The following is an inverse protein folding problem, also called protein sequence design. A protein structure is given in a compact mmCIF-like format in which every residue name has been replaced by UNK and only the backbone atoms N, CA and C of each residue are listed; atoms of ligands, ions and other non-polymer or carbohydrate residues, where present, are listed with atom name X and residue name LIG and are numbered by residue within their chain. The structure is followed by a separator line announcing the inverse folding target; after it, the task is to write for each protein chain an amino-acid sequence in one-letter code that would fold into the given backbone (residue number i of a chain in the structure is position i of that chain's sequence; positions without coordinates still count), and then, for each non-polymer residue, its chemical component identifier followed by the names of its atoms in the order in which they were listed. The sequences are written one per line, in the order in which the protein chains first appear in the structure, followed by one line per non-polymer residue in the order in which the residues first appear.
data_IF_466202621275
#
_entry.id   IF_466202621275
#
_cell.length_a   1.000
_cell.length_b   1.000
_cell.length_c   1.000
_cell.angle_alpha   90.00
_cell.angle_beta   90.00
_cell.angle_gamma   90.00
#
_symmetry.space_group_name_H-M   'P 1'
#
loop_
_entity.id
_entity.type
_entity.pdbx_description
1 polymer ?
#
# COMPACT_ATOMS: atom_id res chain seq x y z
N UNK A 1 33.78 62.06 9.13
CA UNK A 1 32.91 61.37 9.99
C UNK A 1 33.47 59.78 10.09
N UNK A 2 34.06 59.83 10.65
CA UNK A 2 34.90 58.13 10.71
C UNK A 2 33.80 57.52 10.78
N UNK A 3 33.71 55.99 10.48
CA UNK A 3 32.74 54.98 10.37
C UNK A 3 32.33 54.93 11.80
N UNK A 4 33.26 54.83 12.74
CA UNK A 4 33.11 54.51 14.30
C UNK A 4 32.46 55.30 14.29
N UNK A 5 32.96 57.05 14.62
CA UNK A 5 32.12 57.87 15.33
C UNK A 5 30.57 57.73 14.78
N UNK A 6 30.18 57.41 13.72
CA UNK A 6 28.87 56.96 13.26
C UNK A 6 28.36 55.67 13.88
N UNK A 7 28.86 54.52 14.17
CA UNK A 7 28.24 53.55 14.94
C UNK A 7 27.94 53.81 16.12
N UNK A 8 29.09 55.09 17.06
CA UNK A 8 28.32 55.47 18.46
C UNK A 8 27.63 56.24 18.50
N UNK A 9 27.27 57.02 17.35
CA UNK A 9 26.09 57.76 17.84
C UNK A 9 24.66 57.14 17.43
N UNK A 10 25.20 56.32 16.60
CA UNK A 10 23.58 54.91 16.27
C UNK A 10 23.30 54.14 17.51
N UNK A 11 24.76 53.79 18.09
CA UNK A 11 24.18 52.78 19.33
C UNK A 11 23.91 54.17 20.29
N UNK A 12 24.19 54.79 20.71
CA UNK A 12 23.83 56.11 21.80
C UNK A 12 22.56 56.37 21.41
N UNK A 13 21.91 56.62 20.38
CA UNK A 13 20.36 56.91 19.93
C UNK A 13 19.36 56.22 20.88
N UNK A 14 20.03 54.60 19.88
CA UNK A 14 19.53 53.16 20.13
C UNK A 14 19.43 53.19 21.68
N UNK A 15 20.11 53.84 22.55
CA UNK A 15 20.23 53.31 24.12
C UNK A 15 19.52 54.99 24.73
N UNK A 16 18.75 55.56 24.29
CA UNK A 16 18.09 56.74 24.43
C UNK A 16 16.81 56.44 24.29
N UNK A 17 16.26 55.90 23.15
CA UNK A 17 15.00 55.13 23.06
C UNK A 17 14.59 53.78 22.92
N UNK A 18 15.38 52.97 24.02
CA UNK A 18 15.35 51.51 24.04
C UNK A 18 14.14 50.52 24.08
N UNK A 19 12.91 51.51 24.40
CA UNK A 19 11.70 50.72 24.38
C UNK A 19 11.01 50.63 22.64
N UNK A 20 11.49 51.97 22.50
CA UNK A 20 10.84 52.08 20.94
C UNK A 20 11.72 50.87 19.62
N UNK A 21 13.12 51.45 20.10
CA UNK A 21 13.96 49.96 19.43
C UNK A 21 14.03 48.35 19.79
N UNK A 22 13.75 48.49 20.85
CA UNK A 22 12.92 47.07 21.44
C UNK A 22 11.80 46.27 20.59
N UNK A 23 10.43 47.09 20.71
CA UNK A 23 9.56 46.63 19.78
C UNK A 23 9.70 46.50 18.83
N UNK A 24 10.32 47.53 18.00
CA UNK A 24 10.62 47.69 16.23
C UNK A 24 11.21 45.90 16.16
N UNK A 25 12.72 45.64 16.76
CA UNK A 25 13.01 44.55 16.96
C UNK A 25 12.73 43.42 16.79
N UNK A 26 11.73 43.24 17.65
CA UNK A 26 10.69 42.17 18.46
C UNK A 26 10.33 41.71 17.38
N UNK A 27 9.05 42.80 16.57
CA UNK A 27 8.30 43.24 15.57
C UNK A 27 9.07 42.49 14.31
N UNK A 28 10.71 42.46 14.33
CA UNK A 28 11.02 42.02 12.71
C UNK A 28 11.35 40.95 13.61
N UNK A 29 12.17 40.09 14.66
CA UNK A 29 12.33 38.74 14.89
C UNK A 29 11.02 37.84 14.99
N UNK A 30 9.69 38.22 14.97
CA UNK A 30 8.62 37.99 15.25
C UNK A 30 8.01 37.21 13.87
N UNK A 31 8.29 39.05 12.64
CA UNK A 31 8.15 38.77 11.32
C UNK A 31 8.78 37.27 10.70
N UNK A 32 10.54 37.60 11.07
CA UNK A 32 11.05 36.68 10.41
C UNK A 32 11.03 35.44 10.55
N UNK A 33 11.00 35.18 12.28
CA UNK A 33 10.53 33.74 12.57
C UNK A 33 9.83 32.86 12.20
N UNK A 34 8.40 33.43 11.66
CA UNK A 34 7.38 33.25 11.50
C UNK A 34 7.37 33.31 10.10
N UNK A 35 7.94 33.65 9.29
CA UNK A 35 8.01 33.19 7.76
C UNK A 35 8.96 31.99 7.73
N UNK A 36 10.09 31.58 8.30
CA UNK A 36 10.90 30.62 8.27
C UNK A 36 9.86 29.48 9.19
N UNK A 37 9.14 29.63 9.89
CA UNK A 37 8.62 28.34 10.75
C UNK A 37 7.15 27.97 9.53
N UNK A 38 7.02 28.82 8.70
CA UNK A 38 5.69 28.66 7.61
C UNK A 38 6.68 27.75 6.90
N UNK A 39 7.84 28.17 6.06
CA UNK A 39 8.41 27.45 4.82
C UNK A 39 8.79 26.53 5.46
N UNK A 40 9.53 26.37 6.59
CA UNK A 40 10.37 25.02 7.10
C UNK A 40 8.75 23.92 7.46
N UNK A 41 7.61 24.27 8.08
CA UNK A 41 6.54 23.41 8.21
C UNK A 41 6.14 22.86 6.81
N UNK A 42 5.90 23.79 5.57
CA UNK A 42 5.51 23.63 4.51
C UNK A 42 6.21 22.28 3.73
N UNK A 43 7.76 22.60 3.77
CA UNK A 43 8.86 21.59 3.26
C UNK A 43 8.60 20.55 3.92
N UNK A 44 8.29 20.11 5.83
CA UNK A 44 8.42 19.65 6.09
C UNK A 44 6.83 18.13 5.81
N UNK A 45 6.13 19.35 6.06
CA UNK A 45 4.89 18.28 5.36
C UNK A 45 5.06 17.86 3.75
N UNK A 46 5.04 18.89 3.57
CA UNK A 46 5.28 18.05 1.56
C UNK A 46 6.14 16.74 1.42
N UNK A 47 7.37 17.06 2.40
CA UNK A 47 8.31 15.31 2.60
C UNK A 47 7.34 14.49 3.00
N UNK A 48 6.95 14.71 3.77
CA UNK A 48 6.08 13.38 4.72
C UNK A 48 4.75 13.02 4.10
N UNK A 49 3.88 14.03 3.61
CA UNK A 49 2.87 13.68 2.14
C UNK A 49 3.49 13.01 1.37
N UNK A 50 4.58 13.38 0.46
CA UNK A 50 5.29 12.74 -0.48
C UNK A 50 5.84 11.17 0.30
N UNK A 51 6.20 10.73 0.99
CA UNK A 51 6.62 9.57 1.73
C UNK A 51 5.61 8.74 1.61
N UNK A 52 4.28 9.29 2.67
CA UNK A 52 3.43 8.69 3.14
C UNK A 52 2.33 8.07 1.78
N UNK A 53 2.50 8.76 0.88
CA UNK A 53 1.83 8.57 -0.70
C UNK A 53 2.89 7.43 -1.61
N UNK A 54 3.90 7.58 -1.32
CA UNK A 54 5.20 6.04 -2.04
C UNK A 54 4.85 5.26 -1.25
N UNK A 55 4.81 5.04 0.22
CA UNK A 55 4.38 3.96 1.39
C UNK A 55 2.85 3.24 1.03
N UNK A 56 2.27 4.03 0.28
CA UNK A 56 0.79 3.37 0.49
C UNK A 56 0.72 2.93 -1.27
N UNK A 57 1.89 2.97 -1.95
CA UNK A 57 1.78 2.09 -3.37
C UNK A 57 1.55 3.06 -4.63
N UNK A 58 1.28 4.59 -4.15
CA UNK A 58 1.16 5.47 -5.45
C UNK A 58 1.98 5.45 -6.92
N UNK A 59 3.30 4.79 -6.19
CA UNK A 59 4.06 4.69 -7.37
C UNK A 59 3.92 3.54 -7.87
N UNK A 60 3.21 2.49 -7.17
CA UNK A 60 3.48 0.98 -8.22
C UNK A 60 2.34 1.28 -9.26
N UNK A 61 2.83 0.59 -10.02
CA UNK A 61 1.91 0.48 -11.64
C UNK A 61 0.80 -0.66 -11.52
N UNK A 62 0.03 -0.29 -12.32
CA UNK A 62 -0.85 -1.27 -12.17
C UNK A 62 -1.49 -1.73 -13.77
N UNK A 63 -1.07 -3.48 -13.55
CA UNK A 63 -0.94 -3.52 -15.33
C UNK A 63 -2.23 -4.57 -14.91
N UNK A 64 -3.42 -3.93 -15.81
CA UNK A 64 -4.52 -4.55 -15.79
C UNK A 64 -4.89 -5.25 -17.47
N UNK A 65 -5.88 -6.58 -16.99
CA UNK A 65 -6.31 -6.65 -18.44
C UNK A 65 -7.13 -6.27 -18.48
N UNK A 66 -7.31 -5.90 -20.00
CA UNK A 66 -8.86 -4.87 -20.24
C UNK A 66 -9.25 -5.86 -22.05
N UNK A 67 -10.58 -5.63 -22.20
CA UNK A 67 -10.78 -5.93 -23.79
C UNK A 67 -10.40 -5.26 -24.48
N UNK A 68 -10.06 -5.45 -26.14
CA UNK A 68 -9.71 -4.79 -26.71
C UNK A 68 -10.29 -4.06 -27.55
N UNK A 69 -12.13 -4.46 -27.61
CA UNK A 69 -13.28 -3.49 -27.75
C UNK A 69 -13.59 -2.56 -27.09
N UNK A 70 -12.76 -1.77 -26.17
CA UNK A 70 -13.09 -0.47 -25.19
C UNK A 70 -12.29 0.10 -26.13
N UNK A 71 -12.88 1.23 -27.26
CA UNK A 71 -12.62 2.44 -28.02
C UNK A 71 -11.70 3.29 -26.48
N UNK A 72 -10.60 3.55 -27.52
CA UNK A 72 -9.67 4.58 -26.48
C UNK A 72 -10.52 6.27 -26.11
N UNK A 73 -11.62 6.03 -26.34
CA UNK A 73 -12.78 7.78 -26.39
C UNK A 73 -13.22 7.46 -24.76
N UNK A 74 -13.42 6.05 -24.64
CA UNK A 74 -14.06 6.24 -23.16
C UNK A 74 -13.21 6.18 -21.93
N UNK A 75 -11.91 6.41 -22.10
CA UNK A 75 -10.66 6.33 -20.79
C UNK A 75 -10.88 7.55 -20.46
N UNK A 76 -11.63 8.82 -20.37
CA UNK A 76 -11.39 10.24 -20.33
C UNK A 76 -12.41 10.55 -19.11
N UNK A 77 -13.49 9.49 -18.61
CA UNK A 77 -14.27 9.86 -17.83
C UNK A 77 -14.14 8.84 -16.42
N UNK A 78 -13.09 9.81 -15.60
CA UNK A 78 -12.62 9.33 -14.55
C UNK A 78 -13.85 8.72 -13.53
N UNK A 79 -15.30 9.64 -13.93
CA UNK A 79 -16.50 9.35 -13.11
C UNK A 79 -17.47 8.02 -13.58
N UNK A 80 -16.77 7.20 -14.57
CA UNK A 80 -18.05 6.12 -15.09
C UNK A 80 -17.87 5.53 -13.41
N UNK A 81 -18.77 5.38 -12.32
CA UNK A 81 -19.47 4.74 -11.73
C UNK A 81 -20.79 3.72 -12.14
N UNK A 82 -20.13 2.41 -12.88
CA UNK A 82 -21.32 2.08 -13.39
C UNK A 82 -20.63 1.18 -14.15
N UNK A 83 -19.46 0.90 -15.03
CA UNK A 83 -19.37 -0.14 -16.17
C UNK A 83 -19.10 -1.33 -15.22
N UNK A 84 -20.30 -2.77 -15.61
CA UNK A 84 -19.63 -4.06 -14.80
C UNK A 84 -18.29 -4.19 -14.88
N UNK A 85 -17.51 -4.88 -14.51
CA UNK A 85 -16.39 -5.47 -14.67
C UNK A 85 -16.16 -6.39 -16.12
N UNK A 86 -15.79 -6.20 -16.59
CA UNK A 86 -15.72 -6.85 -18.02
C UNK A 86 -14.99 -8.26 -17.29
N UNK A 87 -15.95 -9.49 -17.42
CA UNK A 87 -15.91 -11.00 -16.74
C UNK A 87 -14.35 -11.42 -17.85
N UNK A 88 -13.33 -11.29 -17.53
CA UNK A 88 -12.23 -11.75 -18.03
C UNK A 88 -11.68 -13.35 -18.24
N UNK A 89 -12.23 -13.54 -19.44
CA UNK A 89 -11.84 -14.96 -19.90
C UNK A 89 -10.58 -15.40 -18.72
N UNK A 90 -10.70 -16.70 -18.34
CA UNK A 90 -9.67 -17.60 -17.05
C UNK A 90 -8.35 -17.03 -17.82
N UNK A 91 -8.36 -17.82 -19.21
CA UNK A 91 -7.20 -18.21 -20.03
C UNK A 91 -6.58 -16.88 -20.23
N UNK A 92 -7.00 -15.48 -20.12
CA UNK A 92 -6.92 -14.19 -20.40
C UNK A 92 -6.25 -13.50 -19.51
N UNK A 93 -6.49 -13.99 -18.15
CA UNK A 93 -5.49 -13.05 -17.15
C UNK A 93 -4.32 -13.74 -16.94
N UNK A 94 -3.51 -12.74 -16.13
CA UNK A 94 -2.09 -12.72 -15.45
C UNK A 94 -2.10 -13.76 -14.92
N UNK A 95 -1.09 -15.13 -15.13
CA UNK A 95 -0.66 -16.02 -14.19
C UNK A 95 0.37 -15.74 -13.14
N UNK A 96 0.50 -16.76 -12.51
CA UNK A 96 1.61 -16.63 -11.65
C UNK A 96 3.07 -16.85 -12.26
N UNK A 97 3.14 -17.42 -13.29
CA UNK A 97 3.99 -17.80 -14.24
C UNK A 97 4.55 -16.33 -14.67
N UNK A 98 3.45 -15.95 -15.45
CA UNK A 98 3.53 -14.19 -16.01
C UNK A 98 4.31 -13.14 -14.79
N UNK A 99 4.23 -13.43 -13.51
CA UNK A 99 4.27 -12.45 -12.77
C UNK A 99 6.04 -12.89 -11.75
N UNK A 100 6.55 -14.15 -12.28
CA UNK A 100 7.26 -14.56 -12.03
C UNK A 100 8.57 -14.48 -13.27
N UNK A 101 8.16 -14.51 -14.27
CA UNK A 101 9.00 -14.17 -15.70
C UNK A 101 9.09 -12.50 -15.64
N UNK A 102 8.20 -11.72 -15.15
CA UNK A 102 8.16 -10.27 -15.51
C UNK A 102 9.33 -10.05 -14.56
N UNK A 103 9.28 -10.05 -13.20
CA UNK A 103 10.17 -10.48 -12.07
C UNK A 103 11.84 -10.59 -12.87
N UNK A 104 11.81 -11.77 -13.40
CA UNK A 104 13.05 -12.14 -13.90
C UNK A 104 13.84 -11.81 -15.32
N UNK A 105 12.64 -10.59 -15.70
CA UNK A 105 13.10 -10.24 -17.05
C UNK A 105 13.93 -9.35 -16.75
N UNK A 106 13.32 -8.08 -15.67
CA UNK A 106 13.55 -7.25 -15.11
C UNK A 106 14.73 -6.87 -13.69
N UNK A 107 15.29 -7.95 -13.38
CA UNK A 107 16.54 -7.63 -12.09
C UNK A 107 16.96 -6.45 -11.99
N UNK A 108 16.78 -5.65 -11.11
CA UNK A 108 16.99 -4.49 -10.16
C UNK A 108 16.13 -3.49 -10.87
N UNK A 109 15.12 -3.29 -11.51
CA UNK A 109 14.54 -2.51 -11.81
C UNK A 109 13.02 -2.88 -11.57
N UNK A 110 12.42 -3.89 -10.92
CA UNK A 110 11.46 -3.90 -10.44
C UNK A 110 11.57 -4.29 -8.79
N UNK A 111 10.98 -3.88 -7.95
CA UNK A 111 11.57 -4.09 -6.77
C UNK A 111 10.63 -5.03 -6.14
N UNK A 112 9.24 -5.38 -6.89
CA UNK A 112 8.40 -6.40 -6.76
C UNK A 112 7.42 -6.46 -7.41
N UNK A 113 6.41 -7.10 -7.78
CA UNK A 113 5.04 -7.47 -8.00
C UNK A 113 4.10 -8.36 -7.53
N UNK A 114 3.37 -7.42 -6.67
CA UNK A 114 1.89 -7.75 -6.06
C UNK A 114 1.26 -8.04 -6.54
N UNK A 115 0.26 -9.03 -5.71
CA UNK A 115 -1.11 -9.79 -6.70
C UNK A 115 -2.17 -9.44 -5.60
N UNK A 116 -1.78 -9.12 -4.19
CA UNK A 116 -3.03 -9.11 -3.81
C UNK A 116 -4.15 -8.14 -3.65
N UNK A 117 -3.68 -7.11 -4.39
CA UNK A 117 -5.14 -5.79 -4.73
C UNK A 117 -6.01 -6.69 -5.60
N UNK A 118 -5.72 -7.39 -6.82
CA UNK A 118 -6.67 -8.55 -7.07
C UNK A 118 -7.28 -9.68 -6.13
N UNK A 119 -6.86 -9.92 -5.58
CA UNK A 119 -7.34 -11.62 -5.29
C UNK A 119 -7.94 -10.80 -3.12
N UNK A 120 -8.86 -10.25 -3.53
CA UNK A 120 -9.37 -9.84 -2.11
C UNK A 120 -10.77 -10.32 -1.55
N UNK A 121 -11.36 -11.00 -0.64
CA UNK A 121 -12.22 -11.87 -0.46
C UNK A 121 -13.24 -11.34 0.52
N UNK A 122 -14.18 -10.96 0.86
CA UNK A 122 -15.36 -10.47 2.39
C UNK A 122 -15.57 -11.86 2.18
N UNK A 123 -15.71 -11.49 3.90
CA UNK A 123 -16.35 -12.89 4.04
C UNK A 123 -16.11 -13.03 5.51
N UNK A 124 -16.36 -13.46 6.45
CA UNK A 124 -16.25 -13.99 7.54
C UNK A 124 -15.63 -14.71 8.62
N UNK A 125 -15.19 -14.59 9.62
CA UNK A 125 -14.27 -14.93 10.32
C UNK A 125 -14.56 -15.50 11.74
N UNK A 126 -14.11 -16.77 12.28
CA UNK A 126 -14.55 -17.22 13.33
C UNK A 126 -13.33 -18.36 14.10
N UNK A 127 -13.80 -18.46 15.85
CA UNK A 127 -12.60 -19.42 16.10
C UNK A 127 -13.64 -20.64 16.57
N UNK A 128 -12.93 -22.15 16.74
CA UNK A 128 -13.58 -22.45 18.06
C UNK A 128 -14.07 -22.32 19.00
N UNK A 129 -13.34 -21.39 19.51
CA UNK A 129 -13.62 -20.72 21.06
C UNK A 129 -14.53 -19.79 21.55
N UNK A 130 -14.92 -19.38 20.22
CA UNK A 130 -15.82 -17.73 20.40
C UNK A 130 -16.63 -18.48 20.09
N UNK A 131 -17.90 -17.44 20.05
CA UNK A 131 -19.32 -17.91 19.65
C UNK A 131 -19.75 -16.59 18.50
N UNK A 132 -20.18 -17.19 17.38
CA UNK A 132 -20.07 -16.23 16.46
C UNK A 132 -19.38 -15.74 15.29
N UNK A 133 -19.11 -15.10 14.33
CA UNK A 133 -18.89 -14.75 13.11
C UNK A 133 -18.35 -13.22 13.11
N UNK A 134 -17.28 -12.61 12.58
CA UNK A 134 -16.66 -11.24 12.46
C UNK A 134 -16.31 -11.42 10.71
N UNK A 135 -16.96 -10.07 10.51
CA UNK A 135 -16.58 -9.81 9.19
C UNK A 135 -14.89 -9.21 8.92
N UNK A 136 -14.53 -10.21 7.60
CA UNK A 136 -13.10 -9.66 7.40
C UNK A 136 -12.92 -9.70 6.36
N UNK A 137 -11.71 -8.59 5.36
CA UNK A 137 -11.26 -9.05 4.22
C UNK A 137 -9.87 -10.06 4.29
N UNK A 138 -10.38 -10.69 3.38
CA UNK A 138 -9.40 -11.73 3.21
C UNK A 138 -8.39 -11.86 1.73
N UNK A 139 -7.13 -11.57 2.00
CA UNK A 139 -6.79 -11.14 0.91
C UNK A 139 -5.02 -12.36 0.82
N UNK A 140 -5.25 -12.71 -0.49
CA UNK A 140 -4.74 -14.46 -1.07
C UNK A 140 -3.36 -13.37 -1.80
N UNK A 141 -2.29 -13.36 -0.97
CA UNK A 141 -1.00 -12.75 -1.35
C UNK A 141 0.24 -13.31 -1.69
N UNK A 142 0.75 -12.73 -2.57
CA UNK A 142 2.59 -13.18 -2.56
C UNK A 142 3.55 -12.59 -1.41
N UNK A 143 4.44 -13.04 -1.49
CA UNK A 143 5.93 -12.04 -0.83
C UNK A 143 5.99 -10.99 -1.01
N UNK A 144 6.06 -10.71 -2.08
CA UNK A 144 6.32 -9.00 -2.95
C UNK A 144 5.12 -8.22 -2.13
N UNK A 145 4.03 -8.01 -2.24
CA UNK A 145 2.51 -7.70 -1.64
C UNK A 145 2.58 -7.30 -0.18
N UNK A 146 3.35 -8.45 0.52
CA UNK A 146 3.96 -8.69 1.95
C UNK A 146 4.70 -7.01 2.10
N UNK A 147 6.12 -6.93 1.08
CA UNK A 147 7.38 -6.67 0.96
C UNK A 147 6.56 -4.81 0.59
N UNK A 148 6.01 -4.92 -0.46
CA UNK A 148 5.48 -3.28 -1.02
C UNK A 148 4.41 -2.72 0.02
N UNK A 149 3.50 -3.38 0.93
CA UNK A 149 3.09 -2.70 1.94
C UNK A 149 3.76 -2.49 3.22
N UNK A 150 5.25 -2.69 3.07
CA UNK A 150 5.89 -2.44 4.61
C UNK A 150 5.25 -3.45 5.90
N UNK A 151 4.61 -4.51 5.83
CA UNK A 151 4.03 -5.04 6.88
C UNK A 151 5.40 -5.45 8.17
N UNK A 152 4.89 -5.04 8.98
CA UNK A 152 5.70 -5.83 10.35
C UNK A 152 5.50 -6.47 11.36
N UNK A 153 5.96 -7.66 11.72
CA UNK A 153 5.18 -8.12 12.68
C UNK A 153 5.23 -7.67 13.92
N UNK A 154 4.18 -7.58 14.53
CA UNK A 154 3.92 -7.53 15.85
C UNK A 154 4.25 -8.75 16.83
N UNK A 155 4.05 -9.64 16.33
CA UNK A 155 4.01 -10.71 16.94
C UNK A 155 4.21 -11.81 16.13
N UNK A 156 5.17 -12.96 16.17
CA UNK A 156 4.66 -14.18 15.12
C UNK A 156 5.49 -13.79 14.35
N UNK A 157 5.28 -13.93 13.33
CA UNK A 157 6.26 -13.77 11.80
C UNK A 157 4.97 -13.63 10.61
N UNK A 158 5.29 -12.87 9.27
CA UNK A 158 4.64 -12.77 8.30
C UNK A 158 5.05 -13.47 7.52
N UNK A 159 3.74 -13.48 6.38
CA UNK A 159 4.57 -14.91 5.36
C UNK A 159 5.27 -14.87 4.40
N UNK A 160 5.78 -16.29 4.42
CA UNK A 160 7.17 -16.46 3.53
C UNK A 160 7.23 -17.40 2.32
N UNK A 161 8.24 -17.21 1.40
CA UNK A 161 8.19 -18.11 0.35
C UNK A 161 7.64 -19.31 0.35
N UNK A 162 8.04 -20.29 1.58
CA UNK A 162 7.99 -21.52 1.79
C UNK A 162 6.37 -21.97 2.06
N UNK A 163 6.17 -20.63 2.46
CA UNK A 163 4.35 -21.19 2.93
C UNK A 163 3.58 -20.63 1.68
N UNK A 164 4.08 -20.19 1.04
CA UNK A 164 3.52 -19.84 -0.62
C UNK A 164 3.62 -21.05 -1.66
N UNK A 165 5.50 -21.16 -2.29
CA UNK A 165 5.48 -22.67 -2.22
C UNK A 165 4.77 -24.08 -1.77
N UNK A 166 4.87 -24.29 -0.48
CA UNK A 166 4.52 -25.12 0.29
C UNK A 166 2.62 -25.01 -0.01
N UNK A 167 1.80 -24.45 -0.30
CA UNK A 167 0.58 -24.19 -0.33
C UNK A 167 0.28 -24.15 1.46
N UNK A 168 0.58 -23.68 2.51
CA UNK A 168 0.26 -23.96 3.94
C UNK A 168 -0.86 -22.97 4.27
N UNK A 169 -1.99 -23.72 4.96
CA UNK A 169 -3.19 -22.90 4.94
C UNK A 169 -2.47 -22.16 6.67
N UNK A 170 -1.89 -21.17 6.30
CA UNK A 170 -1.59 -20.52 7.58
C UNK A 170 -1.84 -18.98 7.19
N UNK A 171 -1.98 -18.22 8.31
CA UNK A 171 -2.75 -16.54 8.10
C UNK A 171 -1.94 -15.91 8.84
N UNK A 172 -1.80 -14.05 8.24
CA UNK A 172 -1.25 -13.07 9.31
C UNK A 172 -2.32 -12.38 9.35
N UNK A 173 -2.78 -11.89 10.36
CA UNK A 173 -3.96 -11.19 10.70
C UNK A 173 -3.74 -9.62 11.60
N UNK A 174 -5.02 -8.63 11.17
CA UNK A 174 -4.84 -7.32 11.30
C UNK A 174 -5.02 -7.34 13.09
N UNK A 175 -4.33 -6.13 13.70
CA UNK A 175 -4.74 -5.92 15.16
C UNK A 175 -6.38 -5.55 15.43
N UNK A 176 -7.04 -5.21 14.38
CA UNK A 176 -8.54 -5.21 14.85
C UNK A 176 -9.02 -6.63 14.58
N UNK A 177 -9.05 -7.49 13.61
CA UNK A 177 -9.48 -8.85 13.74
C UNK A 177 -8.68 -9.74 15.09
N UNK A 178 -7.34 -9.17 15.75
CA UNK A 178 -7.34 -9.68 16.77
C UNK A 178 -7.82 -8.93 18.19
N UNK A 179 -8.51 -7.60 17.75
CA UNK A 179 -9.08 -7.20 19.30
C UNK A 179 -10.84 -8.18 18.94
N UNK A 180 -11.22 -8.53 17.97
CA UNK A 180 -12.31 -9.15 17.14
C UNK A 180 -12.63 -10.58 17.89
N UNK A 181 -11.64 -11.01 17.71
CA UNK A 181 -11.46 -12.58 17.69
C UNK A 181 -10.93 -13.47 19.36
N UNK A 182 -9.83 -12.23 19.90
CA UNK A 182 -8.87 -12.71 21.11
C UNK A 182 -9.15 -11.60 22.18
N UNK A 183 -9.65 -10.50 21.74
CA UNK A 183 -10.28 -9.64 22.96
C UNK A 183 -8.41 -8.70 23.20
N UNK A 184 -7.80 -8.18 21.72
CA UNK A 184 -6.69 -8.21 21.88
C UNK A 184 -4.97 -8.75 22.62
N UNK A 185 -5.44 -9.95 22.54
CA UNK A 185 -4.09 -10.55 23.04
C UNK A 185 -3.89 -11.12 21.54
N UNK A 186 -2.65 -10.79 21.20
CA UNK A 186 -1.97 -11.10 20.45
C UNK A 186 -1.23 -12.56 20.62
N UNK A 187 -0.62 -13.02 22.00
CA UNK A 187 -0.58 -14.18 22.07
C UNK A 187 -1.63 -15.28 22.04
N UNK A 188 -2.31 -15.44 22.13
CA UNK A 188 -3.84 -16.06 22.47
C UNK A 188 -3.31 -15.99 20.89
N UNK A 189 -3.70 -15.04 19.93
CA UNK A 189 -3.52 -15.39 18.16
C UNK A 189 -2.96 -16.20 17.72
N UNK A 190 -1.70 -15.91 17.92
CA UNK A 190 -0.66 -17.46 17.64
C UNK A 190 -0.92 -18.36 17.88
N UNK A 191 -0.69 -19.48 16.38
CA UNK A 191 -1.07 -20.96 16.68
C UNK A 191 -2.53 -20.91 16.84
N UNK A 192 -3.62 -20.01 16.96
CA UNK A 192 -4.83 -20.31 16.90
C UNK A 192 -5.13 -20.70 15.58
N UNK A 193 -6.25 -21.66 15.34
CA UNK A 193 -7.05 -21.71 14.23
C UNK A 193 -8.22 -20.96 14.04
N UNK A 194 -8.08 -20.41 13.15
CA UNK A 194 -9.22 -19.33 12.03
C UNK A 194 -10.20 -20.00 11.09
N UNK A 195 -11.64 -20.09 11.24
CA UNK A 195 -12.15 -20.71 9.98
C UNK A 195 -12.88 -19.43 9.26
N UNK A 196 -12.15 -19.14 7.90
CA UNK A 196 -13.04 -18.16 6.71
C UNK A 196 -13.74 -18.81 6.37
N UNK A 197 -14.80 -17.90 6.37
CA UNK A 197 -16.28 -18.32 5.35
C UNK A 197 -16.46 -16.89 4.25
N UNK A 198 -16.38 -17.37 3.28
CA UNK A 198 -17.09 -16.46 1.99
C UNK A 198 -18.29 -16.36 1.96
N UNK A 199 -18.20 -15.20 1.10
CA UNK A 199 -19.60 -14.92 0.69
C UNK A 199 -20.86 -15.82 0.14
N UNK A 200 -20.29 -17.05 -0.36
CA UNK A 200 -20.80 -18.17 -0.91
C UNK A 200 -20.90 -19.24 0.12
N UNK A 201 -20.64 -19.05 0.99
CA UNK A 201 -20.66 -20.04 2.27
C UNK A 201 -19.55 -21.23 2.18
N UNK A 202 -18.38 -21.03 1.43
CA UNK A 202 -17.16 -21.96 1.21
C UNK A 202 -16.01 -21.45 2.60
N UNK A 203 -16.30 -22.27 3.28
CA UNK A 203 -15.18 -22.20 4.59
C UNK A 203 -13.79 -23.25 4.67
N UNK A 204 -12.55 -22.27 5.28
CA UNK A 204 -11.49 -23.00 5.12
C UNK A 204 -10.53 -22.39 6.29
N UNK A 205 -9.99 -23.31 7.11
CA UNK A 205 -9.53 -23.13 8.05
C UNK A 205 -7.92 -22.49 8.06
N UNK A 206 -7.39 -21.54 8.80
CA UNK A 206 -5.81 -21.20 8.71
C UNK A 206 -5.56 -20.73 10.15
N UNK A 207 -4.39 -21.40 10.30
CA UNK A 207 -3.74 -21.12 11.58
C UNK A 207 -2.55 -19.46 11.58
N UNK A 208 -3.21 -19.22 12.03
CA UNK A 208 -2.27 -17.45 12.53
C UNK A 208 -1.01 -17.44 12.77
N UNK A 209 -0.11 -17.76 12.22
CA UNK A 209 1.54 -17.44 12.23
C UNK A 209 1.76 -15.70 12.73
N UNK A 210 1.17 -14.90 12.43
CA UNK A 210 1.66 -13.61 13.26
C UNK A 210 0.65 -12.83 12.81
N UNK A 211 0.47 -11.57 13.66
CA UNK A 211 0.28 -10.48 13.82
C UNK A 211 0.75 -9.49 13.59
N UNK A 212 0.21 -8.40 12.65
CA UNK A 212 1.17 -7.37 12.04
C UNK A 212 1.05 -5.92 13.05
N UNK A 213 1.85 -5.18 12.91
CA UNK A 213 1.97 -4.04 13.37
C UNK A 213 0.85 -3.22 12.60
N UNK A 214 0.08 -2.32 13.08
CA UNK A 214 -0.97 -1.18 12.49
C UNK A 214 0.11 -0.61 12.54
N UNK A 215 -0.40 0.12 11.13
CA UNK A 215 1.16 0.81 10.01
C UNK A 215 -0.55 1.99 10.62
N UNK A 216 -0.36 2.97 11.99
CA UNK A 216 -0.48 3.92 11.79
C UNK A 216 -0.29 4.91 10.91
N UNK A 217 -0.53 5.12 9.74
CA UNK A 217 -0.50 6.44 8.73
C UNK A 217 -0.86 7.64 9.83
N UNK A 218 0.75 7.76 10.46
CA UNK A 218 0.63 9.18 11.31
C UNK A 218 0.22 10.62 10.27
N UNK A 219 -0.91 10.72 10.42
CA UNK A 219 -1.16 11.91 9.39
C UNK A 219 -1.81 11.97 8.24
N UNK A 220 -2.10 10.64 7.95
CA UNK A 220 -3.40 10.62 6.65
C UNK A 220 -4.96 10.98 6.98
N UNK A 221 -5.22 11.84 6.20
CA UNK A 221 -7.03 12.17 6.13
C UNK A 221 -7.48 10.63 6.21
N UNK A 222 -7.06 9.18 6.08
CA UNK A 222 -7.38 8.16 6.00
C UNK A 222 -7.09 7.51 6.69
N UNK A 223 -8.59 6.36 7.65
CA UNK A 223 -7.66 6.34 8.85
C UNK A 223 -7.78 4.24 8.05
N UNK A 224 -6.58 4.00 7.37
CA UNK A 224 -6.65 2.63 6.82
C UNK A 224 -6.46 1.53 7.89
N UNK A 225 -5.90 1.89 9.44
CA UNK A 225 -5.86 0.77 10.29
C UNK A 225 -7.09 0.23 10.77
N UNK A 226 -8.40 0.48 10.79
CA UNK A 226 -9.70 0.21 11.29
C UNK A 226 -9.93 -1.03 10.72
N UNK A 227 -9.50 -1.91 9.84
CA UNK A 227 -10.12 -2.91 8.86
C UNK A 227 -9.95 -4.05 9.71
N UNK A 228 -10.92 -4.92 9.72
CA UNK A 228 -10.36 -6.19 10.14
C UNK A 228 -9.82 -7.18 8.98
N UNK A 229 -8.82 -7.34 8.87
CA UNK A 229 -7.77 -7.62 7.34
C UNK A 229 -7.15 -9.53 8.22
N UNK A 230 -7.07 -9.80 6.66
CA UNK A 230 -6.18 -11.13 6.91
C UNK A 230 -5.42 -11.63 5.78
N UNK A 231 -4.40 -11.40 5.77
CA UNK A 231 -3.25 -11.70 4.74
C UNK A 231 -2.84 -13.59 4.47
N UNK A 232 -3.41 -13.97 3.18
CA UNK A 232 -3.29 -15.94 3.34
C UNK A 232 -2.45 -15.89 2.10
N UNK A 233 -1.55 -16.75 1.93
CA UNK A 233 -1.00 -17.85 0.56
C UNK A 233 -1.46 -17.69 -0.38
N UNK A 234 -1.59 -17.57 -1.36
CA UNK A 234 -2.20 -17.15 -2.83
C UNK A 234 -2.60 -18.57 -3.54
N UNK A 235 -2.11 -19.42 -3.14
CA UNK A 235 -2.29 -21.06 -3.60
C UNK A 235 -3.53 -21.44 -2.95
N UNK A 236 -4.19 -20.78 -1.93
CA UNK A 236 -5.15 -20.79 -0.87
C UNK A 236 -6.46 -20.84 -1.61
N UNK A 237 -6.42 -19.70 -2.43
CA UNK A 237 -7.62 -19.14 -3.04
C UNK A 237 -8.12 -19.99 -3.66
N UNK A 238 -8.02 -21.44 -4.04
CA UNK A 238 -8.63 -22.58 -4.81
C UNK A 238 -9.39 -23.32 -3.68
N UNK A 239 -9.11 -23.00 -2.39
CA UNK A 239 -10.25 -23.79 -1.49
C UNK A 239 -11.39 -22.74 -1.17
N UNK A 240 -11.46 -21.42 -1.25
CA UNK A 240 -12.60 -20.73 -0.65
C UNK A 240 -13.10 -20.34 -2.45
N UNK A 241 -12.20 -20.31 -3.33
CA UNK A 241 -13.04 -19.37 -4.89
C UNK A 241 -12.36 -19.83 -5.58
N UNK A 242 -12.99 -19.63 -7.15
CA UNK A 242 -12.55 -20.39 -7.90
C UNK A 242 -11.35 -19.94 -8.71
N UNK A 243 -10.86 -19.36 -7.73
CA UNK A 243 -9.14 -18.98 -8.58
C UNK A 243 -8.38 -20.43 -9.31
N UNK A 244 -7.55 -19.97 -9.80
CA UNK A 244 -6.55 -20.95 -10.84
C UNK A 244 -5.16 -20.14 -10.91
N UNK A 245 -4.62 -19.36 -9.62
CA UNK A 245 -3.66 -18.86 -9.85
C UNK A 245 -3.62 -17.63 -11.21
N UNK A 246 -4.62 -17.11 -11.56
CA UNK A 246 -4.44 -16.05 -12.56
C UNK A 246 -5.28 -14.84 -12.02
N UNK A 247 -5.05 -13.52 -12.24
CA UNK A 247 -5.35 -12.11 -11.65
C UNK A 247 -6.08 -11.09 -13.32
N UNK A 248 -6.71 -11.04 -12.53
CA UNK A 248 -7.13 -9.82 -13.78
C UNK A 248 -6.15 -8.34 -13.71
N UNK A 249 -5.63 -8.11 -12.97
CA UNK A 249 -4.45 -7.52 -12.14
C UNK A 249 -3.50 -7.31 -11.50
N UNK A 250 -2.05 -6.79 -11.65
CA UNK A 250 -0.96 -7.30 -10.55
C UNK A 250 -0.65 -5.30 -10.18
N UNK A 251 -0.01 -5.56 -9.42
CA UNK A 251 0.81 -4.29 -8.83
C UNK A 251 2.31 -4.15 -8.85
N UNK A 252 3.26 -3.31 -10.51
CA UNK A 252 4.09 -3.24 -10.56
C UNK A 252 4.86 -2.75 -9.30
N UNK A 253 5.81 -2.18 -8.59
CA UNK A 253 6.83 -1.46 -7.87
C UNK A 253 8.23 -1.54 -8.94
N UNK A 254 8.14 -0.40 -8.82
CA UNK A 254 9.81 0.11 -9.74
C UNK A 254 10.83 0.06 -8.39
N UNK A 255 12.17 -0.39 -9.13
CA UNK A 255 13.03 0.06 -7.58
C UNK A 255 13.20 1.18 -7.84
N UNK A 256 13.85 1.56 -6.63
CA UNK A 256 14.23 2.99 -5.83
C UNK A 256 15.12 3.55 -7.01
N UNK A 257 15.25 4.30 -7.11
CA UNK A 257 16.00 5.54 -8.19
C UNK A 257 15.85 5.04 -9.67
N UNK A 258 15.04 4.02 -10.36
CA UNK A 258 14.84 3.77 -11.95
C UNK A 258 13.64 5.02 -12.10
N UNK A 259 14.01 5.22 -13.49
CA UNK A 259 12.64 6.24 -14.10
C UNK A 259 11.57 5.25 -14.05
N UNK A 260 10.28 5.66 -13.75
CA UNK A 260 8.98 5.08 -13.50
C UNK A 260 8.70 4.59 -14.93
N UNK A 261 8.95 5.54 -15.74
CA UNK A 261 8.02 5.48 -17.01
C UNK A 261 8.94 4.90 -18.06
N UNK A 262 10.15 4.36 -17.99
CA UNK A 262 11.16 3.70 -18.19
C UNK A 262 10.81 2.38 -18.00
N UNK A 263 10.38 1.79 -16.45
CA UNK A 263 9.88 0.81 -16.02
C UNK A 263 8.52 0.45 -16.63
N UNK A 264 7.67 1.42 -16.71
CA UNK A 264 5.98 1.21 -18.09
C UNK A 264 6.17 0.74 -18.79
N UNK A 265 6.93 1.33 -19.86
CA UNK A 265 7.14 0.91 -21.21
C UNK A 265 7.79 -0.68 -20.99
N UNK A 266 8.96 -0.97 -20.27
CA UNK A 266 9.03 -2.36 -20.22
C UNK A 266 8.26 -3.24 -19.56
N UNK A 267 7.39 -3.19 -18.79
CA UNK A 267 6.11 -3.86 -18.45
C UNK A 267 5.15 -3.91 -19.16
N UNK A 268 4.97 -2.41 -19.68
CA UNK A 268 4.19 -2.71 -21.00
C UNK A 268 4.73 -3.63 -22.18
N UNK A 269 5.89 -3.64 -22.64
CA UNK A 269 6.17 -4.45 -23.83
C UNK A 269 6.36 -6.00 -23.27
N UNK A 270 6.32 -6.03 -22.06
CA UNK A 270 6.60 -7.12 -21.91
C UNK A 270 5.25 -8.04 -21.99
N UNK A 271 3.94 -7.46 -21.32
CA UNK A 271 2.80 -7.95 -21.39
C UNK A 271 2.11 -7.66 -22.39
N UNK A 272 2.69 -7.15 -23.87
CA UNK A 272 2.30 -6.94 -25.74
C UNK A 272 2.88 -7.74 -26.28
N UNK A 273 3.77 -8.67 -25.59
CA UNK A 273 4.60 -9.89 -26.30
C UNK A 273 3.95 -10.90 -25.89
N UNK A 274 3.26 -11.49 -24.67
CA UNK A 274 2.62 -12.55 -24.11
C UNK A 274 1.21 -12.41 -24.56
N UNK A 275 0.50 -11.28 -24.75
CA UNK A 275 -0.64 -10.88 -25.07
C UNK A 275 -1.17 -10.55 -26.80
N UNK A 276 0.09 -10.79 -27.88
CA UNK A 276 0.12 -10.58 -28.96
C UNK A 276 -1.20 -11.75 -29.65
N UNK A 277 -0.54 -12.64 -29.53
CA UNK A 277 -2.07 -13.64 -29.98
C UNK A 277 -3.49 -13.43 -29.21
N UNK A 278 -3.48 -12.83 -28.61
CA UNK A 278 -4.78 -12.73 -27.60
C UNK A 278 -5.32 -11.74 -28.54
N UNK A 279 -6.61 -12.05 -29.26
CA UNK A 279 -7.15 -11.36 -30.11
C UNK A 279 -8.51 -10.35 -29.19
N UNK A 280 -8.73 -11.17 -28.15
CA UNK A 280 -10.12 -10.28 -27.14
C UNK A 280 -9.22 -8.72 -25.97
N UNK A 281 -8.56 -9.26 -25.40
CA UNK A 281 -7.74 -8.52 -24.67
C UNK A 281 -6.43 -8.74 -24.85
N UNK A 282 -5.96 -7.33 -23.75
CA UNK A 282 -4.93 -6.80 -23.72
C UNK A 282 -4.36 -6.66 -22.15
N UNK A 283 -2.92 -6.06 -22.09
CA UNK A 283 -3.07 -5.57 -20.49
C UNK A 283 -2.14 -4.20 -21.06
N UNK A 284 -2.48 -3.35 -19.85
CA UNK A 284 -2.68 -2.02 -19.70
C UNK A 284 -2.18 -1.55 -18.33
#
# INVERSE_FOLDING_TARGET
MSLTESIKLALTSLRSNKMRALLTLLGVIIGISSVIAIVTLGNALQAQTLQNLADAGINDLTAQVKSRTTNEEEEEDENSYGTSPVEVDQSSKISADMVSDLKRRFPGQIAGVGIGSAAQYQGTISTPAQVGTKNITLNAVNTDFITMKKLKPAVGRLLTEEDIEGDRQVTVISPKAVQQLFHGNNNAALGAEVDFTNTDGRNTSFVVVGVYEETASKGGLVNFGDESIMYVPWPSESRFANADGAWDSVSVRPAPGTDDGQVKQKVQEFFDQQYENDVYYRVA
#
